data_IF_715291449132
#
_entry.id   IF_715291449132
#
_cell.length_a   1.000
_cell.length_b   1.000
_cell.length_c   1.000
_cell.angle_alpha   90.00
_cell.angle_beta   90.00
_cell.angle_gamma   90.00
#
_symmetry.space_group_name_H-M   'P 1'
#
loop_
_entity.id
_entity.type
_entity.pdbx_description
1 polymer ?
#
# COMPACT_ATOMS: atom_id res chain seq x y z
N UNK A 1 14.88 -26.56 -5.97
CA UNK A 1 14.29 -25.43 -6.37
C UNK A 1 12.83 -25.26 -5.78
N UNK A 2 12.38 -23.96 -5.83
CA UNK A 2 11.32 -23.41 -5.56
C UNK A 2 10.76 -22.55 -6.49
N UNK A 3 9.34 -22.15 -6.42
CA UNK A 3 8.88 -21.36 -7.78
C UNK A 3 7.66 -20.32 -6.58
N UNK A 4 7.66 -19.23 -7.40
CA UNK A 4 6.90 -18.35 -6.99
C UNK A 4 5.30 -19.13 -6.62
N UNK A 5 4.61 -18.67 -5.10
CA UNK A 5 3.04 -19.19 -5.05
C UNK A 5 3.17 -20.36 -3.83
N UNK A 6 4.89 -20.88 -3.99
CA UNK A 6 4.80 -22.41 -3.20
C UNK A 6 5.06 -21.99 -1.84
N UNK A 7 4.47 -22.80 -0.99
CA UNK A 7 5.11 -23.04 0.97
C UNK A 7 6.31 -23.48 0.95
N UNK A 8 7.88 -22.90 1.01
CA UNK A 8 8.91 -22.90 1.52
C UNK A 8 9.40 -22.99 2.84
N UNK A 9 10.35 -24.18 2.83
CA UNK A 9 11.65 -23.81 4.41
C UNK A 9 12.34 -23.09 4.04
N UNK A 10 12.59 -22.02 4.75
CA UNK A 10 13.90 -21.52 4.46
C UNK A 10 14.90 -21.31 5.69
N UNK A 11 16.00 -21.80 5.58
CA UNK A 11 16.89 -21.44 7.10
C UNK A 11 17.66 -19.99 6.61
N UNK A 12 17.72 -19.42 7.73
CA UNK A 12 17.91 -17.83 8.21
C UNK A 12 19.11 -18.24 8.67
N UNK A 13 20.13 -18.15 8.22
CA UNK A 13 21.85 -17.81 9.14
C UNK A 13 21.77 -16.30 9.94
N UNK A 14 22.29 -16.73 11.20
CA UNK A 14 22.84 -15.35 11.93
C UNK A 14 21.40 -14.72 12.68
N UNK A 15 20.04 -15.04 12.38
CA UNK A 15 19.24 -14.59 12.92
C UNK A 15 18.89 -15.29 13.84
N UNK A 16 18.14 -14.90 15.25
CA UNK A 16 17.60 -15.18 16.40
C UNK A 16 16.82 -15.15 15.89
N UNK A 17 15.65 -16.69 16.50
CA UNK A 17 14.65 -16.57 16.55
C UNK A 17 13.42 -15.81 17.22
N UNK A 18 13.73 -15.28 18.14
CA UNK A 18 13.45 -14.14 18.85
C UNK A 18 13.12 -12.93 18.03
N UNK A 19 13.95 -12.90 17.08
CA UNK A 19 13.72 -11.96 16.04
C UNK A 19 12.73 -11.70 14.65
N UNK A 20 12.46 -12.93 14.69
CA UNK A 20 11.51 -13.48 13.76
C UNK A 20 9.91 -13.61 14.60
N UNK A 21 9.10 -12.58 13.76
CA UNK A 21 7.94 -12.65 14.07
C UNK A 21 6.68 -12.92 13.23
N UNK A 22 5.81 -14.03 13.20
CA UNK A 22 4.80 -13.31 11.88
C UNK A 22 4.42 -12.21 11.61
N UNK A 23 4.18 -12.43 10.07
CA UNK A 23 4.14 -11.26 9.48
C UNK A 23 5.48 -10.33 8.79
N UNK A 24 6.72 -11.17 9.32
CA UNK A 24 8.25 -10.49 8.90
C UNK A 24 7.92 -11.33 7.24
N UNK A 25 8.77 -10.18 6.52
CA UNK A 25 8.55 -10.51 4.77
C UNK A 25 9.59 -10.30 4.47
N UNK A 26 10.62 -11.52 3.87
CA UNK A 26 11.78 -11.57 3.28
C UNK A 26 11.80 -10.72 1.79
N UNK A 27 12.80 -9.89 1.70
CA UNK A 27 13.04 -9.26 0.22
C UNK A 27 14.19 -9.23 0.23
N UNK A 28 14.37 -8.33 -0.90
CA UNK A 28 16.02 -7.96 -1.32
C UNK A 28 16.89 -6.84 -0.57
N UNK A 29 17.46 -7.03 -0.61
CA UNK A 29 18.14 -5.56 0.69
C UNK A 29 17.42 -4.07 0.26
N UNK A 30 17.03 -3.51 0.74
CA UNK A 30 16.80 -2.12 -0.10
C UNK A 30 15.67 -1.92 -0.80
N UNK A 31 14.79 -3.39 -0.97
CA UNK A 31 13.79 -3.38 -1.86
C UNK A 31 12.47 -2.87 -1.55
N UNK A 32 12.49 -2.98 -0.15
CA UNK A 32 11.31 -2.68 0.59
C UNK A 32 11.66 -1.74 1.88
N UNK A 33 10.41 -0.76 2.18
CA UNK A 33 10.62 0.01 3.64
C UNK A 33 9.82 -0.37 4.54
N UNK A 34 9.59 -0.45 5.73
CA UNK A 34 8.46 -0.39 6.65
C UNK A 34 7.95 0.87 6.46
N UNK A 35 6.61 0.91 7.06
CA UNK A 35 5.64 1.37 6.55
C UNK A 35 4.25 1.33 8.23
N UNK A 36 4.08 2.39 8.70
CA UNK A 36 2.56 2.51 9.63
C UNK A 36 1.36 3.75 8.88
N UNK A 37 2.09 4.38 7.55
CA UNK A 37 0.76 4.40 6.67
C UNK A 37 0.98 3.82 5.24
N UNK A 38 -0.54 4.29 5.17
CA UNK A 38 -0.93 3.52 3.76
C UNK A 38 -2.19 4.06 3.17
N UNK A 39 -2.00 4.27 1.68
CA UNK A 39 -3.23 4.88 1.23
C UNK A 39 -4.16 3.84 0.32
N UNK A 40 -5.38 4.02 0.47
CA UNK A 40 -5.75 1.95 0.31
C UNK A 40 -7.13 2.97 -0.68
N UNK A 41 -7.54 1.71 -1.79
CA UNK A 41 -8.92 1.35 -2.28
C UNK A 41 -9.57 0.82 -1.25
N UNK A 42 -10.28 1.02 -0.58
CA UNK A 42 -11.55 0.09 0.26
C UNK A 42 -12.83 -0.11 -0.34
N UNK A 43 -13.10 -1.70 -0.52
CA UNK A 43 -14.35 -1.64 -0.75
C UNK A 43 -15.06 -2.17 0.57
N UNK A 44 -16.32 -2.24 1.14
CA UNK A 44 -16.82 -2.87 2.12
C UNK A 44 -18.02 -3.78 1.61
N UNK A 45 -17.98 -4.73 2.34
CA UNK A 45 -19.19 -6.07 1.75
C UNK A 45 -20.48 -5.40 1.59
N UNK A 46 -20.73 -5.94 0.29
CA UNK A 46 -22.42 -5.68 0.08
C UNK A 46 -23.28 -6.29 1.71
N UNK A 47 -23.05 -7.45 2.08
CA UNK A 47 -23.18 -8.19 3.23
C UNK A 47 -23.02 -7.50 5.51
N UNK A 48 -21.72 -6.44 4.85
CA UNK A 48 -21.89 -5.80 6.05
C UNK A 48 -23.16 -4.99 6.49
N UNK A 49 -23.42 -5.33 7.61
CA UNK A 49 -24.17 -4.58 8.39
C UNK A 49 -24.08 -3.23 8.99
N UNK A 50 -22.80 -3.00 9.33
CA UNK A 50 -22.14 -1.45 9.36
C UNK A 50 -21.33 -0.91 8.77
N UNK A 51 -21.85 0.57 8.57
CA UNK A 51 -21.36 1.45 7.91
C UNK A 51 -19.63 1.75 8.23
N UNK A 52 -18.54 1.91 7.99
CA UNK A 52 -17.32 2.34 7.80
C UNK A 52 -17.56 4.06 8.09
N UNK A 53 -17.11 4.34 9.29
CA UNK A 53 -16.52 5.82 9.88
C UNK A 53 -15.80 6.04 9.91
N UNK A 54 -15.09 7.32 9.66
CA UNK A 54 -14.32 8.05 10.01
C UNK A 54 -13.61 7.95 11.15
N UNK A 55 -12.42 7.92 11.45
CA UNK A 55 -11.16 7.38 13.10
C UNK A 55 -11.37 6.25 12.82
N UNK A 56 -12.24 4.74 12.20
CA UNK A 56 -12.95 3.61 12.85
C UNK A 56 -11.42 2.64 13.20
N UNK A 57 -11.48 2.24 14.32
CA UNK A 57 -10.50 1.12 14.60
C UNK A 57 -10.50 -0.05 14.63
N UNK A 58 -9.99 -0.37 13.50
CA UNK A 58 -10.25 -1.63 12.64
C UNK A 58 -8.62 -2.58 12.42
N UNK A 59 -8.72 -4.05 12.59
CA UNK A 59 -7.85 -5.22 11.84
C UNK A 59 -7.39 -5.08 10.67
N UNK A 60 -6.60 -4.94 10.84
CA UNK A 60 -5.86 -4.69 9.14
C UNK A 60 -5.01 -6.22 8.91
N UNK A 61 -5.62 -6.81 7.88
CA UNK A 61 -4.72 -7.87 7.67
C UNK A 61 -4.09 -7.91 5.91
N UNK A 62 -2.75 -7.96 6.11
CA UNK A 62 -1.87 -8.11 5.07
C UNK A 62 -1.10 -9.31 4.76
N UNK A 63 -1.08 -10.25 3.39
CA UNK A 63 -0.48 -11.73 4.17
C UNK A 63 -0.50 -12.41 5.32
N UNK A 64 0.01 -12.40 5.69
CA UNK A 64 0.57 -13.09 7.18
C UNK A 64 0.29 -12.32 8.19
N UNK A 65 0.90 -10.90 8.23
CA UNK A 65 0.76 -9.48 9.32
C UNK A 65 -1.06 -9.49 10.13
N UNK A 66 -1.06 -8.99 10.37
CA UNK A 66 -2.22 -8.59 10.96
C UNK A 66 -2.21 -7.12 12.38
N UNK A 67 -2.45 -6.07 12.47
CA UNK A 67 -1.96 -5.12 12.71
C UNK A 67 -3.73 -4.19 13.28
N UNK A 68 -3.08 -3.49 14.24
CA UNK A 68 -4.52 -2.51 14.67
C UNK A 68 -4.16 -1.01 13.81
N UNK A 69 -5.36 -0.33 13.20
CA UNK A 69 -5.41 1.10 12.09
C UNK A 69 -6.21 1.15 12.54
N UNK A 70 -6.40 2.69 11.93
CA UNK A 70 -7.20 4.18 12.35
C UNK A 70 -7.56 4.58 10.95
N UNK A 71 -8.70 4.11 10.37
CA UNK A 71 -9.13 4.83 9.10
C UNK A 71 -9.39 6.30 8.92
N UNK A 72 -8.57 6.87 8.16
CA UNK A 72 -8.91 7.96 7.89
C UNK A 72 -9.54 8.36 6.35
N UNK A 73 -11.17 8.43 6.47
CA UNK A 73 -12.03 8.54 4.71
C UNK A 73 -11.55 9.75 4.42
N UNK A 74 -11.13 9.76 2.71
CA UNK A 74 -10.70 10.65 2.59
C UNK A 74 -11.45 11.31 0.87
N UNK A 75 -12.04 10.74 0.72
CA UNK A 75 -13.56 11.40 -0.18
C UNK A 75 -14.95 10.82 0.15
N UNK A 76 -15.13 10.91 1.25
CA UNK A 76 -16.33 10.22 2.01
C UNK A 76 -16.44 10.66 2.76
N UNK A 77 -17.52 10.71 3.56
CA UNK A 77 -17.99 11.27 5.36
C UNK A 77 -18.52 9.69 5.97
N UNK A 78 -18.75 8.85 5.15
CA UNK A 78 -19.25 7.44 5.65
C UNK A 78 -19.16 6.54 3.95
N UNK A 79 -18.58 5.08 4.84
CA UNK A 79 -18.62 3.84 3.17
C UNK A 79 -19.77 2.78 3.74
N UNK A 80 -20.76 2.94 3.15
CA UNK A 80 -21.63 1.44 3.63
C UNK A 80 -21.64 0.53 2.74
N UNK A 81 -22.68 -0.51 3.28
CA UNK A 81 -22.12 -1.69 2.53
C UNK A 81 -22.33 -1.62 0.73
N UNK A 82 -21.25 -2.24 0.24
CA UNK A 82 -21.42 -2.51 -1.27
C UNK A 82 -20.38 -1.17 -1.80
N UNK A 83 -20.32 -0.34 -0.89
CA UNK A 83 -19.37 0.85 -1.62
C UNK A 83 -17.97 0.59 -1.39
N UNK A 84 -17.51 1.99 -2.04
CA UNK A 84 -16.04 1.90 -1.91
C UNK A 84 -15.71 3.41 -1.62
N UNK A 85 -14.25 3.40 -1.09
CA UNK A 85 -13.64 4.98 -0.99
C UNK A 85 -12.59 4.46 -0.50
N UNK A 86 -11.80 6.25 -0.94
CA UNK A 86 -10.19 6.29 -0.86
C UNK A 86 -10.25 6.18 0.77
N UNK A 87 -9.16 5.80 1.69
CA UNK A 87 -9.09 5.61 2.79
C UNK A 87 -7.19 5.82 3.26
N UNK A 88 -6.64 6.48 4.39
CA UNK A 88 -5.61 6.50 4.74
C UNK A 88 -5.55 5.56 5.65
N UNK A 89 -5.00 4.64 5.92
CA UNK A 89 -5.31 3.42 6.96
C UNK A 89 -3.30 4.36 8.03
N UNK A 90 -4.07 4.75 9.20
CA UNK A 90 -2.84 4.74 10.48
C UNK A 90 -2.79 3.14 11.09
N UNK A 91 -1.59 2.77 10.98
CA UNK A 91 -1.35 1.34 11.40
C UNK A 91 -0.83 1.99 13.11
N UNK A 92 -0.92 1.34 13.83
CA UNK A 92 -0.02 1.25 15.65
C UNK A 92 1.11 0.57 15.18
N UNK A 93 1.40 -0.46 14.66
CA UNK A 93 2.86 -1.04 14.01
C UNK A 93 3.29 -0.63 13.14
N UNK A 94 4.75 -0.97 12.85
CA UNK A 94 4.89 -0.78 11.46
C UNK A 94 5.28 -1.74 10.45
N UNK A 95 4.45 -1.90 9.15
CA UNK A 95 4.90 -3.51 8.29
C UNK A 95 5.76 -3.35 7.32
N UNK A 96 5.77 -3.91 6.56
CA UNK A 96 6.62 -4.29 4.93
C UNK A 96 5.60 -4.50 4.07
N UNK A 97 4.87 -4.04 3.13
CA UNK A 97 3.64 -3.83 1.95
C UNK A 97 4.38 -3.08 0.61
N UNK A 98 3.73 -3.69 -0.27
CA UNK A 98 4.06 -3.26 -1.34
C UNK A 98 2.83 -2.48 -2.06
N UNK A 99 2.84 -1.97 -3.38
CA UNK A 99 1.69 -0.96 -4.08
C UNK A 99 1.08 -2.57 -5.03
N UNK A 100 -0.11 -2.46 -4.91
CA UNK A 100 -0.97 -3.53 -5.25
C UNK A 100 -1.20 -4.71 -4.19
N UNK A 101 -0.71 -4.92 -2.90
CA UNK A 101 -1.08 -5.88 -2.23
C UNK A 101 -2.40 -5.80 -1.43
N UNK A 102 -3.15 -6.81 -1.71
CA UNK A 102 -4.34 -7.06 -1.14
C UNK A 102 -4.31 -7.11 0.16
N UNK A 103 -5.31 -6.53 1.20
CA UNK A 103 -5.81 -6.56 2.23
C UNK A 103 -7.54 -6.81 2.65
N UNK A 104 -7.52 -7.36 4.08
CA UNK A 104 -8.83 -7.21 4.73
C UNK A 104 -9.15 -6.21 5.73
N UNK A 105 -9.95 -5.81 6.23
CA UNK A 105 -10.35 -5.15 7.28
C UNK A 105 -11.33 -5.77 8.16
N UNK A 106 -11.05 -5.68 9.39
CA UNK A 106 -12.18 -6.35 10.55
C UNK A 106 -12.59 -5.09 10.97
N UNK A 107 -13.58 -5.08 11.77
CA UNK A 107 -14.08 -4.18 13.31
C UNK A 107 -13.54 -4.47 14.50
N UNK A 108 -12.68 -3.76 15.43
CA UNK A 108 -12.29 -4.37 16.24
C UNK A 108 -13.36 -4.63 17.55
N UNK A 109 -14.48 -4.69 17.49
CA UNK A 109 -15.18 -5.02 18.22
C UNK A 109 -16.73 -4.66 18.09
N UNK A 110 -17.75 -5.93 17.70
CA UNK A 110 -17.28 -7.16 17.63
C UNK A 110 -16.41 -7.12 16.39
N UNK A 111 -15.58 -8.27 16.45
CA UNK A 111 -14.59 -8.51 15.44
C UNK A 111 -15.31 -9.10 14.68
N UNK A 112 -15.89 -8.50 13.48
CA UNK A 112 -16.51 -8.89 11.84
C UNK A 112 -15.30 -8.23 10.74
N UNK A 113 -15.73 -9.14 9.98
CA UNK A 113 -15.26 -8.41 8.26
C UNK A 113 -16.11 -7.86 7.54
N UNK A 114 -15.36 -6.81 7.64
CA UNK A 114 -16.46 -4.99 6.96
C UNK A 114 -15.79 -5.45 5.37
N UNK A 115 -14.49 -5.40 4.88
CA UNK A 115 -14.43 -5.11 3.48
C UNK A 115 -13.01 -5.59 3.13
N UNK A 116 -12.11 -5.25 2.36
CA UNK A 116 -10.70 -5.33 1.78
C UNK A 116 -10.63 -4.19 0.72
N UNK A 117 -9.67 -4.49 0.03
CA UNK A 117 -9.07 -3.95 -1.04
C UNK A 117 -8.33 -3.99 -1.37
N UNK A 118 -6.78 -2.84 -1.98
CA UNK A 118 -5.96 -2.84 -2.45
C UNK A 118 -4.95 -1.37 -2.11
N UNK A 119 -3.75 -1.97 -1.34
CA UNK A 119 -2.86 -1.06 -1.65
C UNK A 119 -2.19 0.18 -2.81
N UNK A 120 -2.86 1.33 -2.44
CA UNK A 120 -2.06 2.44 -3.60
C UNK A 120 -1.20 2.67 -3.33
N UNK A 121 0.04 3.02 -2.31
CA UNK A 121 0.58 3.65 -1.95
C UNK A 121 0.96 3.13 -0.38
N UNK A 122 2.40 2.49 -0.63
CA UNK A 122 2.97 2.53 1.00
C UNK A 122 3.69 3.56 1.02
N UNK A 123 3.99 3.84 2.29
CA UNK A 123 4.29 5.38 2.83
C UNK A 123 4.40 6.90 2.45
N UNK A 124 2.86 7.08 1.89
CA UNK A 124 2.50 8.26 1.45
C UNK A 124 2.85 9.22 2.52
N UNK A 125 2.31 10.49 2.49
CA UNK A 125 2.72 11.64 3.12
C UNK A 125 0.95 12.27 3.78
N UNK A 126 1.14 12.56 5.12
CA UNK A 126 -0.30 12.63 5.95
C UNK A 126 -1.17 13.46 4.81
N UNK A 127 -2.55 13.12 4.48
CA UNK A 127 -3.11 13.81 3.37
C UNK A 127 -4.60 14.34 4.10
N UNK A 128 -5.38 15.25 3.70
CA UNK A 128 -6.13 15.68 4.49
C UNK A 128 -7.46 15.33 3.40
N UNK A 129 -8.91 15.33 4.34
CA UNK A 129 -9.69 15.12 3.70
C UNK A 129 -10.26 16.24 2.75
N UNK A 130 -11.26 15.60 1.74
CA UNK A 130 -12.03 16.22 0.53
C UNK A 130 -10.87 17.21 -0.12
N UNK A 131 -10.27 17.15 0.05
CA UNK A 131 -8.96 17.64 -1.18
C UNK A 131 -9.07 16.90 -2.53
N UNK A 132 -9.08 17.98 -3.70
CA UNK A 132 -9.82 17.05 -4.65
C UNK A 132 -9.04 16.93 -5.68
N UNK A 133 -7.14 17.60 -5.51
CA UNK A 133 -6.65 17.06 -5.54
C UNK A 133 -5.45 16.10 -5.45
N UNK A 134 -5.93 15.68 -3.66
CA UNK A 134 -5.61 14.49 -3.18
C UNK A 134 -6.07 13.17 -3.96
N UNK A 135 -7.82 13.25 -4.26
CA UNK A 135 -8.53 12.23 -4.56
C UNK A 135 -8.58 12.14 -6.33
N UNK A 136 -7.78 12.92 -7.06
CA UNK A 136 -7.31 12.93 -8.36
C UNK A 136 -6.29 11.98 -8.16
N UNK A 137 -4.84 12.09 -7.43
CA UNK A 137 -3.74 11.61 -7.15
C UNK A 137 -4.10 10.27 -6.95
N UNK A 138 -4.88 10.03 -6.21
CA UNK A 138 -5.12 8.04 -5.55
C UNK A 138 -6.33 7.95 -6.87
N UNK A 139 -7.28 8.38 -7.79
CA UNK A 139 -7.69 7.69 -8.74
C UNK A 139 -6.43 7.65 -9.87
N UNK A 140 -5.59 8.65 -10.02
CA UNK A 140 -4.46 8.14 -11.23
C UNK A 140 -3.52 6.94 -10.51
N UNK A 141 -3.11 7.11 -9.53
CA UNK A 141 -2.81 5.70 -8.62
C UNK A 141 -3.86 4.14 -8.54
N UNK A 142 -5.03 4.36 -8.55
CA UNK A 142 -5.88 3.07 -8.73
C UNK A 142 -5.74 2.66 -10.17
N UNK A 143 -5.95 3.42 -11.04
CA UNK A 143 -6.60 3.35 -12.81
C UNK A 143 -4.77 3.49 -13.43
N UNK A 144 -3.79 4.04 -12.67
CA UNK A 144 -2.33 4.27 -13.62
C UNK A 144 -1.61 3.17 -13.50
N UNK A 145 -0.99 2.24 -15.04
CA UNK A 145 0.33 1.62 -14.85
C UNK A 145 1.29 1.57 -13.35
N UNK A 146 2.51 0.70 -13.55
CA UNK A 146 3.45 1.27 -12.34
C UNK A 146 3.99 2.34 -13.16
N UNK A 147 4.23 2.64 -14.62
CA UNK A 147 5.06 3.77 -14.99
C UNK A 147 4.56 5.16 -14.60
N UNK A 148 3.05 5.05 -14.99
CA UNK A 148 1.95 6.67 -14.62
C UNK A 148 2.52 6.74 -13.11
N UNK A 149 2.62 5.86 -12.09
CA UNK A 149 3.21 5.73 -10.68
C UNK A 149 4.58 6.45 -10.59
N UNK A 150 5.67 6.36 -11.50
CA UNK A 150 7.15 6.34 -11.21
C UNK A 150 7.09 7.86 -11.83
N UNK A 151 5.85 8.32 -13.00
CA UNK A 151 6.16 9.60 -13.80
C UNK A 151 5.57 10.62 -12.38
N UNK A 152 4.62 9.85 -11.72
CA UNK A 152 3.67 11.17 -11.07
C UNK A 152 5.20 11.42 -9.43
N UNK A 153 6.06 10.65 -9.19
CA UNK A 153 7.15 10.75 -8.19
C UNK A 153 8.14 11.38 -8.77
N UNK A 154 8.41 11.27 -9.95
CA UNK A 154 9.28 12.06 -10.96
C UNK A 154 9.16 13.35 -10.82
N UNK A 155 7.91 13.79 -10.92
CA UNK A 155 7.57 14.95 -11.22
C UNK A 155 7.28 15.72 -10.31
N UNK A 156 6.69 15.16 -8.91
CA UNK A 156 7.06 15.36 -7.46
C UNK A 156 8.16 15.77 -6.94
N UNK A 157 9.49 15.15 -7.52
CA UNK A 157 10.59 15.54 -7.08
C UNK A 157 11.22 17.28 -8.16
N UNK A 158 10.73 17.36 -9.27
CA UNK A 158 11.00 18.31 -10.22
C UNK A 158 12.22 17.95 -10.72
N UNK A 159 13.11 19.16 -10.49
CA UNK A 159 14.16 19.39 -10.86
C UNK A 159 15.53 18.70 -10.58
N UNK A 160 15.26 17.81 -9.58
CA UNK A 160 15.85 17.09 -8.77
C UNK A 160 16.12 15.52 -8.91
N UNK A 161 17.20 15.15 -9.49
CA UNK A 161 17.51 13.92 -10.36
C UNK A 161 17.35 12.76 -9.05
N UNK A 162 16.59 11.78 -9.20
CA UNK A 162 16.12 11.28 -8.60
C UNK A 162 16.64 9.04 -9.06
N UNK A 163 17.44 8.30 -8.23
CA UNK A 163 17.31 7.39 -9.03
C UNK A 163 16.60 6.19 -8.87
N UNK A 164 16.96 5.44 -9.93
CA UNK A 164 16.01 4.40 -10.31
C UNK A 164 15.73 3.59 -9.02
N UNK A 165 16.92 3.51 -7.73
CA UNK A 165 17.18 2.66 -6.87
C UNK A 165 16.16 3.30 -5.61
N UNK A 166 15.94 4.76 -5.87
CA UNK A 166 15.13 5.51 -4.64
C UNK A 166 13.48 5.66 -5.49
N UNK A 167 13.47 5.73 -6.72
CA UNK A 167 12.43 5.37 -7.24
C UNK A 167 11.21 4.00 -6.90
N UNK A 168 12.11 2.65 -7.23
CA UNK A 168 11.82 1.61 -6.07
C UNK A 168 11.56 1.37 -4.78
N UNK A 169 12.29 2.14 -3.66
CA UNK A 169 11.87 2.43 -2.81
C UNK A 169 10.53 3.13 -2.64
N UNK A 170 10.10 4.24 -3.15
CA UNK A 170 9.21 5.49 -2.89
C UNK A 170 7.74 4.33 -3.59
N UNK A 171 7.80 3.58 -4.56
CA UNK A 171 7.28 3.30 -5.55
C UNK A 171 6.68 1.78 -5.16
N UNK A 172 7.25 0.88 -4.04
CA UNK A 172 7.59 -0.17 -3.67
C UNK A 172 7.59 -1.21 -4.82
N UNK A 173 8.03 -0.88 -6.07
CA UNK A 173 8.51 -1.91 -7.21
C UNK A 173 9.93 -2.55 -6.99
N UNK A 174 10.11 -3.83 -7.90
CA UNK A 174 11.49 -4.06 -7.94
C UNK A 174 11.97 -3.27 -8.78
N UNK A 175 13.71 -3.35 -8.70
CA UNK A 175 14.81 -2.61 -9.28
C UNK A 175 14.56 -2.56 -10.67
N UNK A 176 14.31 -3.71 -11.16
CA UNK A 176 13.63 -4.30 -12.53
C UNK A 176 12.51 -3.46 -13.30
N UNK A 177 11.45 -4.03 -12.73
CA UNK A 177 10.77 -3.30 -12.73
C UNK A 177 10.55 -1.85 -12.95
N UNK A 178 11.10 -0.89 -11.94
CA UNK A 178 11.02 0.38 -12.79
C UNK A 178 12.22 0.58 -13.43
N UNK A 179 13.24 -0.23 -13.27
CA UNK A 179 13.74 0.15 -14.81
C UNK A 179 13.47 -0.31 -15.88
N UNK A 180 12.52 -1.54 -16.53
CA UNK A 180 11.77 -1.10 -17.34
C UNK A 180 10.58 -0.40 -17.63
N UNK A 181 9.92 0.31 -16.85
CA UNK A 181 8.59 1.27 -16.72
C UNK A 181 9.71 2.74 -16.89
N UNK A 182 10.59 3.05 -16.59
CA UNK A 182 11.43 4.26 -16.63
C UNK A 182 12.14 4.07 -18.08
N UNK A 183 12.31 3.28 -18.75
CA UNK A 183 12.69 3.56 -20.54
C UNK A 183 11.74 3.66 -21.05
N UNK A 184 10.57 2.98 -20.96
CA UNK A 184 9.55 3.46 -21.45
C UNK A 184 9.24 4.78 -21.32
N UNK A 185 8.94 5.43 -20.40
CA UNK A 185 8.61 6.76 -19.89
C UNK A 185 9.37 7.78 -20.93
N UNK A 186 10.92 7.30 -20.78
CA UNK A 186 12.25 8.06 -21.14
C UNK A 186 11.90 8.07 -23.26
N UNK A 187 11.35 6.86 -23.52
CA UNK A 187 10.88 6.35 -25.35
C UNK A 187 9.70 7.52 -25.39
N UNK A 188 9.12 7.57 -23.88
CA UNK A 188 7.38 8.47 -24.98
C UNK A 188 8.14 10.33 -24.84
N UNK A 189 8.87 10.03 -23.84
CA UNK A 189 9.43 12.00 -23.81
C UNK A 189 8.60 12.25 -22.41
N UNK A 190 8.27 11.46 -21.14
CA UNK A 190 7.84 11.69 -20.34
C UNK A 190 8.71 12.25 -19.03
N UNK A 191 9.59 11.55 -18.85
CA UNK A 191 10.83 11.80 -18.80
C UNK A 191 12.12 12.05 -19.45
N UNK A 192 13.00 12.49 -18.22
CA UNK A 192 14.47 12.76 -18.63
C UNK A 192 15.62 12.07 -17.94
#
# INVERSE_FOLDING_TARGET
ECYAGQRVAINLSNIKKKEIKRGCVLAPVNSMKNTDLLDVKLNVLDSSLRVLTNHSRLHFFTGTSEVLCRAVLLDKEEIGPGESGYVQLRLEEEIAVRRGDKFVVRFYSPMETIGGGVILEPNPKIKRRFQDDVIEELERKESGSSADVIALHAKAHGDTLISCAELAKLTALSPEEVAEDVKELEEEGTIY
#
